data_IF_221606211909
#
_entry.id   IF_221606211909
#
_cell.length_a   1.000
_cell.length_b   1.000
_cell.length_c   1.000
_cell.angle_alpha   90.00
_cell.angle_beta   90.00
_cell.angle_gamma   90.00
#
_symmetry.space_group_name_H-M   'P 1'
#
loop_
_entity.id
_entity.type
_entity.pdbx_description
1 polymer ?
#
# COMPACT_ATOMS: atom_id res chain seq x y z
N UNK A 1 7.30 -2.91 -10.79
CA UNK A 1 8.07 -3.89 -9.51
C UNK A 1 7.53 -4.89 -9.44
N UNK A 2 5.83 -4.80 -8.78
CA UNK A 2 5.06 -6.00 -8.51
C UNK A 2 4.60 -6.77 -9.66
N UNK A 3 3.85 -5.89 -10.60
CA UNK A 3 4.05 -6.88 -12.14
C UNK A 3 4.52 -7.34 -12.86
N UNK A 4 5.79 -6.56 -13.24
CA UNK A 4 7.13 -7.37 -13.90
C UNK A 4 7.48 -8.73 -12.54
N UNK A 5 7.14 -9.01 -11.55
CA UNK A 5 8.01 -10.00 -10.49
C UNK A 5 6.35 -10.77 -10.59
N UNK A 6 5.83 -10.99 -10.67
CA UNK A 6 4.55 -11.73 -10.24
C UNK A 6 4.11 -11.84 -9.26
N UNK A 7 4.92 -11.43 -7.93
CA UNK A 7 5.07 -11.22 -6.50
C UNK A 7 3.57 -10.60 -6.29
N UNK A 8 3.04 -11.32 -5.01
CA UNK A 8 1.83 -11.03 -4.86
C UNK A 8 1.83 -9.51 -3.69
N UNK A 9 1.16 -8.64 -3.78
CA UNK A 9 1.16 -7.34 -3.06
C UNK A 9 0.24 -7.57 -1.55
N UNK A 10 1.18 -7.21 -0.85
CA UNK A 10 0.34 -7.24 0.53
C UNK A 10 -0.11 -5.50 1.17
N UNK A 11 -1.50 -4.82 1.45
CA UNK A 11 -1.03 -4.01 1.29
C UNK A 11 -1.45 -4.02 2.57
N UNK A 12 -0.72 -2.48 3.67
CA UNK A 12 -1.05 -2.52 4.75
C UNK A 12 -1.04 -0.66 4.98
N UNK A 13 -1.53 -0.92 5.87
CA UNK A 13 -1.96 0.98 6.64
C UNK A 13 -1.21 1.15 7.68
N UNK A 14 -0.79 1.95 8.15
CA UNK A 14 -0.27 2.88 9.12
C UNK A 14 -1.05 3.61 10.35
N UNK A 15 -1.54 3.59 11.51
CA UNK A 15 -2.44 4.51 11.83
C UNK A 15 -1.84 4.79 13.01
N UNK A 16 -1.85 6.43 13.64
CA UNK A 16 -1.18 6.87 14.72
C UNK A 16 0.64 7.67 14.38
N UNK A 17 0.88 7.32 13.38
CA UNK A 17 2.28 7.75 12.81
C UNK A 17 2.47 9.13 12.57
N UNK A 18 1.90 9.71 12.02
CA UNK A 18 1.65 11.20 11.82
C UNK A 18 1.39 12.09 12.95
N UNK A 19 0.76 11.98 13.82
CA UNK A 19 0.84 12.08 15.05
C UNK A 19 1.86 11.99 15.84
N UNK A 20 2.65 10.87 15.96
CA UNK A 20 3.87 10.43 16.55
C UNK A 20 4.65 11.22 16.33
N UNK A 21 5.03 11.38 14.67
CA UNK A 21 6.16 12.25 14.11
C UNK A 21 5.48 13.07 12.87
N UNK A 22 5.51 14.10 13.01
CA UNK A 22 4.80 15.16 12.09
C UNK A 22 5.33 15.63 10.72
N UNK A 23 5.88 16.03 9.93
CA UNK A 23 6.81 16.29 9.20
C UNK A 23 7.09 17.74 9.78
N UNK A 24 9.24 17.70 9.40
CA UNK A 24 9.83 18.43 10.31
C UNK A 24 10.02 18.23 11.75
N UNK A 25 9.60 17.35 12.09
CA UNK A 25 9.84 16.81 14.01
C UNK A 25 10.75 15.59 13.78
N UNK A 26 12.26 15.88 14.56
CA UNK A 26 13.18 14.90 14.21
C UNK A 26 13.12 13.88 15.54
N UNK A 27 12.40 14.02 16.24
CA UNK A 27 12.05 13.24 17.33
C UNK A 27 10.93 12.69 17.98
N UNK A 28 10.06 11.46 17.43
CA UNK A 28 9.35 11.34 17.47
C UNK A 28 8.38 11.19 19.32
N UNK A 29 7.35 11.11 19.29
CA UNK A 29 6.45 11.27 20.56
C UNK A 29 6.25 9.97 21.35
N UNK A 30 5.83 9.21 22.07
CA UNK A 30 5.94 8.65 22.84
C UNK A 30 4.44 7.93 22.64
N UNK A 31 3.83 6.73 21.93
CA UNK A 31 2.54 6.38 21.60
C UNK A 31 2.30 5.37 21.06
N UNK A 32 1.17 5.01 20.52
CA UNK A 32 0.65 3.87 20.04
C UNK A 32 0.70 3.86 18.32
N UNK A 33 1.19 3.16 17.74
CA UNK A 33 1.26 2.71 16.31
C UNK A 33 0.75 1.67 15.86
N UNK A 34 -0.16 1.95 15.24
CA UNK A 34 -0.92 -0.20 14.89
C UNK A 34 -1.07 0.08 13.36
N UNK A 35 -0.34 -1.27 12.97
CA UNK A 35 -0.26 -1.33 11.44
C UNK A 35 -1.66 -2.57 10.98
N UNK A 36 -2.31 -2.36 10.04
CA UNK A 36 -3.34 -3.25 9.63
C UNK A 36 -2.29 -3.66 8.13
N UNK A 37 -2.49 -5.14 8.32
CA UNK A 37 -2.34 -5.64 6.84
C UNK A 37 -3.61 -6.01 6.17
N UNK A 38 -3.57 -5.90 4.91
CA UNK A 38 -4.92 -6.98 3.95
C UNK A 38 -4.45 -8.06 3.34
N UNK A 39 -5.25 -8.79 2.80
CA UNK A 39 -5.16 -9.59 2.13
C UNK A 39 -4.20 -10.13 1.00
N UNK A 40 -3.49 -11.23 0.69
CA UNK A 40 -2.54 -10.49 -0.65
C UNK A 40 -3.35 -10.68 -1.62
N UNK A 41 -3.19 -9.32 -2.58
CA UNK A 41 -3.55 -9.12 -4.25
C UNK A 41 -2.54 -9.66 -5.13
N UNK A 42 -3.60 -10.77 -5.92
CA UNK A 42 -2.83 -11.29 -6.93
C UNK A 42 -3.14 -10.75 -8.56
N UNK A 43 -1.91 -10.31 -9.01
CA UNK A 43 -2.35 -9.11 -10.51
C UNK A 43 -1.73 -10.17 -11.66
N UNK A 44 -1.21 -11.86 -11.60
CA UNK A 44 -1.00 -12.36 -12.71
C UNK A 44 -2.09 -12.52 -13.40
N UNK A 45 -3.00 -11.65 -13.62
CA UNK A 45 -4.07 -11.57 -14.81
C UNK A 45 -3.64 -10.10 -15.90
N UNK A 46 -2.56 -9.45 -15.07
CA UNK A 46 -2.20 -8.50 -15.54
C UNK A 46 -0.48 -8.83 -16.21
N UNK A 47 0.06 -9.89 -16.49
CA UNK A 47 1.39 -10.33 -16.47
C UNK A 47 1.45 -9.77 -18.35
N UNK A 48 2.75 -9.17 -18.38
CA UNK A 48 3.06 -8.79 -20.11
C UNK A 48 2.48 -7.33 -20.17
N UNK A 49 1.44 -7.16 -19.39
CA UNK A 49 0.99 -5.84 -19.72
C UNK A 49 1.65 -4.70 -18.75
N UNK A 50 2.79 -4.94 -18.16
CA UNK A 50 3.48 -3.68 -17.64
C UNK A 50 4.03 -2.57 -17.85
N UNK A 51 3.89 -2.39 -19.42
CA UNK A 51 3.98 -1.35 -20.06
C UNK A 51 2.78 -0.52 -20.22
N UNK A 52 1.46 -1.15 -20.49
CA UNK A 52 0.18 -0.98 -20.92
C UNK A 52 0.19 0.68 -19.21
N UNK A 53 -0.54 1.49 -20.48
CA UNK A 53 -0.83 2.38 -18.79
C UNK A 53 -2.32 2.37 -18.22
N UNK A 54 -3.01 1.73 -18.79
CA UNK A 54 -4.26 0.90 -18.14
C UNK A 54 -4.15 0.16 -17.19
N UNK A 55 -3.08 -0.97 -17.45
CA UNK A 55 -3.17 -2.43 -16.29
C UNK A 55 -2.13 -1.67 -15.30
N UNK A 56 -1.77 -1.13 -15.25
CA UNK A 56 -0.40 -0.32 -14.05
C UNK A 56 -1.89 0.62 -13.27
N UNK A 57 -2.51 1.63 -13.85
CA UNK A 57 -3.72 2.31 -13.68
C UNK A 57 -4.44 1.66 -12.72
N UNK A 58 -4.74 0.44 -12.84
CA UNK A 58 -5.94 -0.31 -12.54
C UNK A 58 -5.38 -1.06 -11.35
N UNK A 59 -4.06 -1.69 -11.46
CA UNK A 59 -3.16 -2.40 -10.28
C UNK A 59 -3.07 -1.12 -9.23
N UNK A 60 -2.71 -0.19 -9.47
CA UNK A 60 -2.35 1.35 -8.37
C UNK A 60 -3.94 0.94 -8.07
N UNK A 61 -5.07 1.69 -8.30
CA UNK A 61 -6.68 1.61 -8.12
C UNK A 61 -6.88 0.80 -7.22
N UNK A 62 -6.52 -0.30 -7.41
CA UNK A 62 -6.95 -1.54 -6.63
C UNK A 62 -6.09 -1.85 -5.23
N UNK A 63 -4.90 -1.66 -5.35
CA UNK A 63 -3.74 -1.17 -3.84
C UNK A 63 -4.66 -0.55 -3.03
N UNK A 64 -4.63 0.83 -4.08
CA UNK A 64 -5.25 2.14 -2.96
C UNK A 64 -6.31 2.22 -2.14
N UNK A 65 -7.43 1.35 -3.29
CA UNK A 65 -8.87 0.72 -2.73
C UNK A 65 -8.57 -0.25 -1.50
N UNK A 66 -7.48 -1.23 -1.12
CA UNK A 66 -7.43 -1.81 -0.09
C UNK A 66 -6.58 -1.23 1.14
N UNK A 67 -5.77 0.05 0.87
CA UNK A 67 -5.20 0.72 1.63
C UNK A 67 -6.09 1.31 2.55
N UNK A 68 -7.38 2.09 1.68
CA UNK A 68 -7.90 3.13 1.98
C UNK A 68 -8.94 2.39 3.26
N UNK A 69 -9.50 1.07 3.16
CA UNK A 69 -10.54 0.18 3.71
C UNK A 69 -9.34 0.24 4.83
N UNK A 70 -7.97 -0.07 4.88
CA UNK A 70 -7.20 -0.59 6.02
C UNK A 70 -7.16 0.80 7.02
N UNK A 71 -7.24 1.40 6.75
CA UNK A 71 -6.82 3.00 7.34
C UNK A 71 -7.98 3.74 7.61
N UNK A 72 -9.19 3.09 7.43
CA UNK A 72 -10.29 3.17 8.66
C UNK A 72 -11.23 4.50 7.82
#
# INVERSE_FOLDING_TARGET
MALRSGAPVIPCAMVGTFELQPPGRTIPRLGRVTIRFGAPLDFSRFAGLEGERYAVRTVTDEIMYEVLALSG
#
